data_IF_913701121966
#
_entry.id   IF_913701121966
#
_cell.length_a   1.000
_cell.length_b   1.000
_cell.length_c   1.000
_cell.angle_alpha   90.00
_cell.angle_beta   90.00
_cell.angle_gamma   90.00
#
_symmetry.space_group_name_H-M   'P 1'
#
loop_
_entity.id
_entity.type
_entity.pdbx_description
1 polymer ?
#
# COMPACT_ATOMS: atom_id res chain seq x y z
N UNK A 1 -17.31 21.94 6.14
CA UNK A 1 -16.41 22.89 6.58
C UNK A 1 -15.80 23.54 4.99
N UNK A 2 -15.12 24.98 4.60
CA UNK A 2 -14.69 24.92 3.45
C UNK A 2 -12.87 25.18 3.52
N UNK A 3 -12.41 24.39 3.01
CA UNK A 3 -10.68 24.26 3.21
C UNK A 3 -10.37 25.90 1.94
N UNK A 4 -9.12 26.25 2.97
CA UNK A 4 -8.06 27.23 2.25
C UNK A 4 -6.64 26.64 1.67
N UNK A 5 -5.93 27.50 0.91
CA UNK A 5 -4.91 27.23 1.04
C UNK A 5 -4.22 28.40 0.95
N UNK A 6 -3.49 28.40 2.15
CA UNK A 6 -2.65 29.59 2.33
C UNK A 6 -1.60 29.50 2.47
N UNK A 7 -0.60 30.75 1.80
CA UNK A 7 0.73 31.01 2.34
C UNK A 7 1.06 32.22 3.32
N UNK A 8 1.42 31.73 4.26
CA UNK A 8 1.99 32.51 5.68
C UNK A 8 3.14 32.45 5.74
N UNK A 9 3.72 33.66 5.42
CA UNK A 9 5.25 34.04 6.55
C UNK A 9 5.66 33.87 7.95
N UNK A 10 6.16 33.32 8.18
CA UNK A 10 7.27 33.12 9.83
C UNK A 10 7.25 34.68 10.15
N UNK A 11 8.41 35.16 11.45
CA UNK A 11 8.50 36.33 11.83
C UNK A 11 10.35 36.33 11.15
N UNK A 12 10.16 35.29 11.02
CA UNK A 12 12.29 35.06 10.49
C UNK A 12 12.06 34.56 8.24
N UNK A 13 11.24 35.69 7.90
CA UNK A 13 10.75 35.82 6.73
C UNK A 13 10.76 34.10 5.94
N UNK A 14 10.36 33.17 6.40
CA UNK A 14 10.50 31.32 6.22
C UNK A 14 8.30 31.59 5.64
N UNK A 15 8.34 30.97 4.20
CA UNK A 15 7.47 30.78 3.69
C UNK A 15 6.68 29.34 3.82
N UNK A 16 5.46 29.62 4.56
CA UNK A 16 5.16 28.28 4.56
C UNK A 16 3.53 27.74 4.07
N UNK A 17 2.96 27.02 3.13
CA UNK A 17 2.52 27.02 2.47
C UNK A 17 1.68 25.21 2.95
N UNK A 18 0.30 25.81 3.29
CA UNK A 18 -0.29 24.69 3.95
C UNK A 18 -1.97 24.63 3.41
N UNK A 19 -2.65 23.96 4.37
CA UNK A 19 -3.97 24.50 4.15
C UNK A 19 -4.66 24.07 5.13
N UNK A 20 -5.81 24.80 5.65
CA UNK A 20 -6.33 24.64 6.67
C UNK A 20 -8.10 24.37 6.54
N UNK A 21 -8.86 24.10 7.44
CA UNK A 21 -10.01 24.20 7.55
C UNK A 21 -10.42 25.46 8.40
N UNK A 22 -11.40 26.53 7.93
CA UNK A 22 -11.82 27.51 8.16
C UNK A 22 -12.94 27.84 8.45
N UNK A 23 -13.95 28.58 9.07
CA UNK A 23 -15.42 29.02 8.76
C UNK A 23 -15.70 30.11 7.54
N UNK A 24 -14.51 30.95 7.10
CA UNK A 24 -14.14 31.72 6.00
C UNK A 24 -12.85 32.40 6.43
N UNK A 25 -12.47 32.87 5.68
CA UNK A 25 -11.32 33.87 4.91
C UNK A 25 -11.42 34.81 5.68
N UNK A 26 -11.95 35.68 6.84
CA UNK A 26 -11.82 36.62 8.22
C UNK A 26 -10.91 35.60 8.73
N UNK A 27 -11.94 34.40 9.57
CA UNK A 27 -11.43 33.54 10.31
C UNK A 27 -10.09 32.91 10.59
N UNK A 28 -9.96 32.31 9.23
CA UNK A 28 -8.87 31.73 8.87
C UNK A 28 -7.33 33.18 9.21
N UNK A 29 -7.64 34.47 8.65
CA UNK A 29 -6.76 35.45 9.11
C UNK A 29 -6.64 35.61 10.53
N UNK A 30 -7.65 35.58 11.33
CA UNK A 30 -7.28 35.26 13.01
C UNK A 30 -6.92 34.47 13.57
N UNK A 31 -6.88 33.24 12.46
CA UNK A 31 -6.05 31.79 13.57
C UNK A 31 -4.70 32.06 12.86
N UNK A 32 -4.11 32.56 11.68
CA UNK A 32 -3.28 32.45 11.60
C UNK A 32 -2.33 33.65 12.00
N UNK A 33 -2.89 34.68 12.38
CA UNK A 33 -2.20 36.17 13.07
C UNK A 33 -2.00 35.52 14.53
N UNK A 34 -2.75 34.70 15.35
CA UNK A 34 -2.96 34.12 16.48
C UNK A 34 -1.46 33.79 16.98
N UNK A 35 -0.96 32.75 15.29
CA UNK A 35 -0.15 31.58 15.40
C UNK A 35 1.28 32.28 15.07
N UNK A 36 1.27 33.74 15.19
CA UNK A 36 2.69 34.49 14.59
C UNK A 36 2.55 34.34 13.09
N UNK A 37 2.21 34.28 12.43
CA UNK A 37 2.36 34.24 11.07
C UNK A 37 1.59 35.18 10.54
N UNK A 38 2.23 35.94 8.99
CA UNK A 38 1.74 37.10 8.51
C UNK A 38 1.22 36.20 7.28
N UNK A 39 -0.23 36.48 6.47
CA UNK A 39 -0.42 35.89 5.71
C UNK A 39 -0.28 36.70 4.35
N UNK A 40 0.42 36.00 3.11
CA UNK A 40 0.55 36.81 1.96
C UNK A 40 -0.41 36.59 0.87
N UNK A 41 -1.45 35.45 1.07
CA UNK A 41 -2.22 34.90 -0.02
C UNK A 41 -3.45 33.72 0.79
N UNK A 42 -4.67 34.14 0.53
CA UNK A 42 -5.45 33.12 0.68
C UNK A 42 -6.26 32.98 -0.37
N UNK A 43 -6.07 31.50 -1.01
CA UNK A 43 -7.00 31.23 -2.15
C UNK A 43 -7.74 29.90 -1.35
N UNK A 44 -9.45 30.17 -1.82
CA UNK A 44 -9.98 29.79 -1.70
C UNK A 44 -10.11 27.97 -2.41
N UNK A 45 -10.15 27.51 -2.35
CA UNK A 45 -10.14 25.67 -2.92
C UNK A 45 -11.25 25.56 -3.58
N UNK A 46 -11.79 25.41 -4.68
CA UNK A 46 -12.96 24.95 -5.32
C UNK A 46 -12.53 23.22 -4.93
N UNK A 47 -14.15 23.19 -4.66
CA UNK A 47 -14.35 21.70 -4.29
C UNK A 47 -14.68 20.90 -5.95
N UNK A 48 -13.82 20.21 -5.36
CA UNK A 48 -13.53 19.45 -6.43
C UNK A 48 -12.18 18.86 -7.32
N UNK A 49 -11.10 19.43 -6.92
CA UNK A 49 -9.75 20.07 -7.05
C UNK A 49 -9.05 18.19 -6.67
N UNK A 50 -9.28 17.57 -7.63
CA UNK A 50 -8.86 16.03 -7.00
C UNK A 50 -6.92 16.03 -7.21
N UNK A 51 -6.88 16.03 -6.01
CA UNK A 51 -5.64 16.00 -5.29
C UNK A 51 -4.10 15.48 -6.11
N UNK A 52 -3.52 15.31 -6.93
CA UNK A 52 -2.53 14.87 -7.95
C UNK A 52 -1.75 14.19 -6.69
N UNK A 53 -1.47 12.77 -7.08
CA UNK A 53 -1.46 11.54 -6.66
C UNK A 53 -0.98 12.05 -4.92
N UNK A 54 -2.25 11.42 -4.33
CA UNK A 54 -2.13 11.02 -3.13
C UNK A 54 -1.46 9.58 -2.92
N UNK A 55 -0.11 9.50 -2.59
CA UNK A 55 0.47 8.37 -2.01
C UNK A 55 -0.73 6.96 -1.50
N UNK A 56 -0.41 6.25 -2.05
CA UNK A 56 -1.73 4.74 -1.32
C UNK A 56 -1.14 4.65 0.13
N UNK A 57 -2.40 4.54 0.64
CA UNK A 57 -1.98 4.63 2.55
C UNK A 57 -1.09 3.12 2.50
N UNK A 58 -0.17 3.15 3.07
CA UNK A 58 0.90 1.95 3.40
C UNK A 58 -0.12 0.61 4.23
N UNK A 59 0.28 -0.63 4.64
CA UNK A 59 -0.24 -0.83 4.98
C UNK A 59 0.48 -0.80 6.86
N UNK A 60 1.72 -0.48 6.70
CA UNK A 60 2.22 0.07 7.92
C UNK A 60 1.87 1.27 8.61
N UNK A 61 1.33 1.84 7.78
CA UNK A 61 0.62 3.42 8.73
C UNK A 61 -0.57 2.25 9.07
N UNK A 62 -1.21 1.87 8.92
CA UNK A 62 -2.71 1.11 9.14
C UNK A 62 -2.24 0.59 10.53
N UNK A 63 -1.26 -0.05 10.02
CA UNK A 63 -0.35 -1.23 11.81
C UNK A 63 -0.12 0.12 12.83
N UNK A 64 0.93 0.83 12.87
CA UNK A 64 1.32 1.36 13.80
C UNK A 64 0.02 2.28 14.38
N UNK A 65 -0.89 2.86 13.36
CA UNK A 65 -2.03 3.78 13.83
C UNK A 65 -3.02 2.77 14.75
N UNK A 66 -3.37 1.69 14.20
CA UNK A 66 -4.29 0.50 14.65
C UNK A 66 -3.48 0.09 16.19
N UNK A 67 -2.05 -0.01 16.23
CA UNK A 67 -1.59 -0.46 17.65
C UNK A 67 -1.97 0.88 18.49
N UNK A 68 -0.95 2.33 18.09
CA UNK A 68 -1.14 3.14 18.58
C UNK A 68 -2.79 3.59 19.44
N UNK A 69 -3.55 3.63 18.81
CA UNK A 69 -4.93 3.45 19.03
C UNK A 69 -5.31 2.65 20.21
N UNK A 70 -5.01 1.47 20.22
CA UNK A 70 -5.08 0.64 21.40
C UNK A 70 -4.54 1.23 22.46
N UNK A 71 -3.33 1.42 22.20
CA UNK A 71 -2.50 1.78 23.80
C UNK A 71 -3.28 2.68 24.37
N UNK A 72 -3.29 3.69 23.62
CA UNK A 72 -3.98 5.34 23.90
C UNK A 72 -5.46 5.18 24.70
N UNK A 73 -5.99 4.07 23.62
CA UNK A 73 -7.62 3.84 23.87
C UNK A 73 -7.48 3.22 25.87
N UNK A 74 -6.49 1.79 25.48
CA UNK A 74 -6.47 0.96 26.94
C UNK A 74 -6.15 2.02 27.91
N UNK A 75 -4.76 2.81 27.71
CA UNK A 75 -4.79 4.13 29.07
C UNK A 75 -6.19 5.01 29.48
N UNK A 76 -7.12 4.87 28.72
CA UNK A 76 -8.07 5.81 28.93
C UNK A 76 -8.40 7.13 28.82
N UNK A 77 -8.01 7.16 27.73
CA UNK A 77 -8.07 8.33 26.67
C UNK A 77 -9.01 8.33 25.76
N UNK A 78 -9.50 9.53 26.40
CA UNK A 78 -11.05 9.63 24.92
C UNK A 78 -10.91 9.69 23.73
N UNK A 79 -12.26 8.87 22.86
CA UNK A 79 -11.85 8.26 22.01
C UNK A 79 -11.73 9.50 20.90
N UNK A 80 -11.83 10.61 21.37
CA UNK A 80 -11.99 11.91 20.55
C UNK A 80 -10.41 12.61 20.34
N UNK A 81 -9.59 12.55 21.39
CA UNK A 81 -8.66 12.51 22.08
C UNK A 81 -7.47 11.64 21.50
N UNK A 82 -7.98 10.38 21.41
CA UNK A 82 -7.08 9.25 20.24
C UNK A 82 -7.05 9.41 19.32
N UNK A 83 -8.39 10.07 18.04
CA UNK A 83 -8.63 10.12 17.03
C UNK A 83 -7.66 11.71 16.74
N UNK A 84 -7.58 12.68 17.52
CA UNK A 84 -7.18 13.84 16.72
C UNK A 84 -5.54 13.75 17.09
N UNK A 85 -5.02 12.88 17.91
CA UNK A 85 -3.45 12.79 18.21
C UNK A 85 -2.98 11.86 16.90
N UNK A 86 -3.62 10.93 16.76
CA UNK A 86 -3.40 9.93 15.67
C UNK A 86 -3.45 10.64 14.30
N UNK A 87 -4.49 11.64 13.92
CA UNK A 87 -4.87 12.49 13.00
C UNK A 87 -3.41 13.25 12.36
N UNK A 88 -3.50 14.09 14.15
CA UNK A 88 -1.70 15.25 14.06
C UNK A 88 -0.11 14.20 13.32
N UNK A 89 -0.33 13.10 14.11
CA UNK A 89 1.28 12.25 14.18
C UNK A 89 1.23 11.75 13.38
N UNK A 90 0.63 10.98 12.12
CA UNK A 90 1.01 10.24 11.13
C UNK A 90 1.41 10.40 10.05
N UNK A 91 2.39 9.72 9.55
CA UNK A 91 2.89 10.50 8.51
C UNK A 91 2.49 10.24 6.87
N UNK A 92 1.15 9.35 6.99
CA UNK A 92 0.54 9.35 5.97
C UNK A 92 -0.28 10.43 5.79
N UNK A 93 0.02 11.78 5.06
CA UNK A 93 -1.36 13.02 4.60
C UNK A 93 -2.36 12.08 4.70
N UNK A 94 -3.04 11.16 3.63
CA UNK A 94 -4.06 10.66 3.32
C UNK A 94 -4.37 10.03 4.36
N UNK A 95 -4.32 8.89 5.18
CA UNK A 95 -4.48 8.61 6.66
C UNK A 95 -4.87 9.64 7.80
N UNK A 96 -3.99 10.36 7.54
CA UNK A 96 -4.69 11.72 8.80
C UNK A 96 -5.81 12.12 8.22
N UNK A 97 -5.97 12.78 7.15
CA UNK A 97 -7.01 13.66 6.48
C UNK A 97 -8.26 12.21 6.54
N UNK A 98 -8.11 11.37 6.47
CA UNK A 98 -9.63 9.97 6.82
C UNK A 98 -9.58 9.89 7.89
N UNK A 99 -8.67 10.32 9.46
CA UNK A 99 -8.63 10.37 10.44
C UNK A 99 -9.61 11.67 11.14
N UNK A 100 -9.15 12.90 10.53
CA UNK A 100 -9.52 13.70 10.93
C UNK A 100 -11.20 13.42 10.22
N UNK A 101 -11.73 13.19 8.95
CA UNK A 101 -12.67 12.94 8.68
C UNK A 101 -13.75 12.21 9.33
N UNK A 102 -13.39 11.15 10.12
CA UNK A 102 -13.56 9.90 10.88
C UNK A 102 -14.00 10.93 12.70
N UNK A 103 -12.66 11.81 12.69
CA UNK A 103 -13.33 12.55 14.22
C UNK A 103 -14.19 13.20 13.98
N UNK A 104 -14.40 13.97 13.18
CA UNK A 104 -15.61 14.77 12.94
C UNK A 104 -17.00 14.00 12.73
N UNK A 105 -17.02 12.90 11.93
CA UNK A 105 -18.06 11.97 11.85
C UNK A 105 -18.71 11.65 13.17
N UNK A 106 -17.83 10.88 13.70
CA UNK A 106 -18.26 10.74 15.40
C UNK A 106 -18.64 11.80 16.00
N UNK A 107 -18.37 13.20 16.10
CA UNK A 107 -18.48 14.58 16.39
C UNK A 107 -19.54 14.71 16.34
N UNK A 108 -20.08 14.87 15.09
CA UNK A 108 -21.44 14.91 14.81
C UNK A 108 -22.79 13.65 15.06
N UNK A 109 -22.09 12.84 15.76
CA UNK A 109 -22.59 11.47 16.44
C UNK A 109 -22.82 10.15 15.39
N UNK A 110 -22.35 10.36 14.64
CA UNK A 110 -22.08 8.92 13.84
C UNK A 110 -21.63 8.03 14.64
N UNK A 111 -21.74 6.97 14.37
CA UNK A 111 -21.42 5.40 14.83
C UNK A 111 -19.67 5.50 14.61
N UNK A 112 -19.34 4.72 15.62
CA UNK A 112 -17.97 4.67 15.39
C UNK A 112 -17.35 3.88 14.13
N UNK A 113 -18.18 2.77 13.89
CA UNK A 113 -17.68 1.47 13.10
C UNK A 113 -18.42 1.93 11.29
N UNK A 114 -19.35 2.87 11.58
CA UNK A 114 -19.65 3.37 10.05
C UNK A 114 -19.02 5.00 9.74
N UNK A 115 -18.25 5.88 11.26
CA UNK A 115 -17.59 6.90 10.41
C UNK A 115 -16.27 6.36 10.22
N UNK A 116 -15.78 4.93 10.24
CA UNK A 116 -14.63 4.15 9.76
C UNK A 116 -14.98 3.19 8.45
N UNK A 117 -16.23 2.80 8.13
CA UNK A 117 -16.47 2.38 7.04
C UNK A 117 -16.47 3.39 5.78
N UNK A 118 -16.38 4.89 5.71
CA UNK A 118 -16.47 5.48 4.82
C UNK A 118 -15.21 5.62 4.18
N UNK A 119 -14.33 4.83 4.44
CA UNK A 119 -12.88 5.04 4.38
C UNK A 119 -12.52 3.93 3.83
N UNK A 120 -13.01 2.85 2.61
CA UNK A 120 -12.33 1.38 2.68
C UNK A 120 -11.16 1.42 1.83
N UNK A 121 -10.55 2.74 1.30
CA UNK A 121 -9.23 2.52 1.19
C UNK A 121 -8.12 2.04 2.33
N UNK A 122 -8.52 2.47 3.21
CA UNK A 122 -7.65 2.56 4.66
C UNK A 122 -8.34 1.46 4.93
N UNK A 123 -9.12 1.36 5.39
CA UNK A 123 -9.89 -0.12 6.28
C UNK A 123 -10.97 -1.15 5.60
N UNK A 124 -10.78 -2.41 5.84
CA UNK A 124 -10.73 -3.43 5.37
C UNK A 124 -11.90 -3.61 5.73
N UNK A 125 -13.05 -4.40 4.84
CA UNK A 125 -14.04 -5.10 5.47
C UNK A 125 -14.66 -5.55 6.75
N UNK A 126 -13.74 -6.60 7.09
CA UNK A 126 -13.50 -7.49 7.99
C UNK A 126 -13.00 -6.33 9.19
N UNK A 127 -11.95 -5.29 8.99
CA UNK A 127 -12.04 -4.41 10.27
C UNK A 127 -12.91 -3.76 10.44
N UNK A 128 -13.72 -3.07 9.70
CA UNK A 128 -15.13 -2.38 10.19
C UNK A 128 -15.98 -3.47 10.70
N UNK A 129 -16.38 -5.00 10.32
CA UNK A 129 -17.11 -5.52 10.86
C UNK A 129 -16.61 -5.73 12.12
N UNK A 130 -15.61 -5.96 12.38
CA UNK A 130 -14.99 -6.99 13.92
C UNK A 130 -15.33 -5.16 14.47
N UNK A 131 -15.13 -3.99 14.32
CA UNK A 131 -14.86 -3.06 15.01
C UNK A 131 -16.72 -2.56 15.91
N UNK A 132 -17.62 -3.38 14.28
CA UNK A 132 -18.85 -3.12 14.73
C UNK A 132 -19.13 -4.23 16.06
N UNK A 133 -18.79 -4.86 16.05
CA UNK A 133 -18.92 -6.09 16.86
C UNK A 133 -18.17 -5.44 18.59
N UNK A 134 -17.35 -5.32 18.28
CA UNK A 134 -16.82 -4.46 19.28
C UNK A 134 -17.44 -3.42 19.88
N UNK A 135 -17.99 -2.24 18.95
CA UNK A 135 -18.67 -1.47 19.57
C UNK A 135 -20.25 -1.20 20.03
N UNK A 136 -20.84 -2.80 19.47
CA UNK A 136 -22.21 -3.10 20.21
C UNK A 136 -22.12 -4.24 21.27
N UNK A 137 -21.01 -4.81 21.72
CA UNK A 137 -20.67 -5.35 22.67
C UNK A 137 -20.17 -4.17 23.79
N UNK A 138 -19.80 -3.70 23.68
CA UNK A 138 -19.16 -2.26 24.63
C UNK A 138 -17.81 -2.78 24.90
N UNK A 139 -17.24 -3.77 24.37
CA UNK A 139 -15.71 -4.26 24.41
C UNK A 139 -14.52 -3.70 23.76
N UNK A 140 -15.18 -2.39 23.42
CA UNK A 140 -14.52 -1.56 22.20
C UNK A 140 -12.48 -1.60 22.65
N UNK A 141 -12.02 -1.54 23.88
CA UNK A 141 -10.58 -1.38 24.38
C UNK A 141 -10.25 -2.67 23.69
N UNK A 142 -11.16 -4.24 24.14
CA UNK A 142 -10.30 -5.00 23.92
C UNK A 142 -10.35 -5.61 22.25
N UNK A 143 -11.28 -5.09 21.57
CA UNK A 143 -11.42 -5.04 19.80
C UNK A 143 -10.28 -4.46 19.03
N UNK A 144 -10.20 -3.13 19.53
CA UNK A 144 -8.63 -2.60 19.05
C UNK A 144 -7.49 -3.09 19.41
N UNK A 145 -7.63 -3.80 20.77
CA UNK A 145 -6.36 -5.19 20.92
C UNK A 145 -6.37 -6.11 19.86
N UNK A 146 -7.55 -6.90 20.04
CA UNK A 146 -7.39 -7.80 18.74
C UNK A 146 -7.06 -7.44 17.56
N UNK A 147 -7.49 -6.04 17.04
CA UNK A 147 -7.59 -5.43 15.90
C UNK A 147 -5.66 -5.16 15.08
N UNK A 148 -5.10 -4.51 16.17
CA UNK A 148 -4.05 -4.73 16.21
C UNK A 148 -3.17 -5.49 15.82
N UNK A 149 -2.94 -6.42 16.98
CA UNK A 149 -2.80 -7.40 16.85
C UNK A 149 -2.97 -8.52 15.72
N UNK A 150 -3.78 -8.67 14.87
CA UNK A 150 -4.21 -9.30 13.58
C UNK A 150 -3.56 -8.49 12.45
N UNK A 151 -3.52 -7.02 12.76
CA UNK A 151 -2.76 -6.46 11.62
C UNK A 151 -1.03 -6.56 11.78
N UNK A 152 -1.13 -6.43 13.25
CA UNK A 152 0.71 -6.76 12.82
C UNK A 152 1.16 -8.48 12.26
N UNK A 153 0.86 -9.05 12.85
CA UNK A 153 0.72 -10.50 12.55
C UNK A 153 0.34 -10.78 11.13
N UNK A 154 -0.51 -10.08 10.33
CA UNK A 154 -0.74 -9.67 8.51
C UNK A 154 0.84 -8.97 8.16
N UNK A 155 1.32 -7.74 8.97
CA UNK A 155 2.45 -7.30 8.11
C UNK A 155 3.70 -8.10 8.44
N UNK A 156 3.49 -9.07 9.67
CA UNK A 156 4.72 -9.91 9.68
C UNK A 156 4.93 -11.03 8.32
N UNK A 157 3.35 -11.42 8.78
CA UNK A 157 3.71 -12.32 7.33
C UNK A 157 4.16 -11.83 6.10
N UNK A 158 3.48 -11.06 5.67
CA UNK A 158 3.84 -10.81 4.43
C UNK A 158 5.17 -9.99 4.17
N UNK A 159 5.60 -9.29 4.91
CA UNK A 159 7.10 -9.13 5.30
C UNK A 159 7.75 -10.37 5.44
N UNK A 160 7.81 -11.35 5.85
CA UNK A 160 8.53 -12.62 6.16
C UNK A 160 8.41 -12.97 4.57
N UNK A 161 7.43 -13.12 3.97
CA UNK A 161 6.93 -13.49 2.55
C UNK A 161 7.45 -12.88 1.65
N UNK A 162 8.06 -11.59 1.50
CA UNK A 162 8.76 -10.75 0.72
C UNK A 162 10.46 -10.71 1.11
N UNK A 163 10.43 -10.99 2.30
CA UNK A 163 11.82 -11.38 2.74
C UNK A 163 12.43 -12.65 2.01
N UNK A 164 11.75 -13.41 2.12
CA UNK A 164 12.20 -14.82 1.62
C UNK A 164 12.05 -14.72 0.22
N UNK A 165 11.89 -14.11 -0.66
CA UNK A 165 11.94 -13.86 -1.91
C UNK A 165 13.02 -12.72 -2.34
N UNK A 166 12.83 -12.18 -1.87
CA UNK A 166 14.73 -11.04 -2.12
C UNK A 166 15.67 -11.94 -2.40
N UNK A 167 15.83 -12.50 -1.97
CA UNK A 167 17.18 -13.71 -2.47
C UNK A 167 16.95 -13.95 -3.87
N UNK A 168 15.75 -14.92 -3.92
CA UNK A 168 15.29 -15.77 -5.15
C UNK A 168 15.88 -14.61 -6.46
N UNK A 169 14.92 -13.14 -6.03
CA UNK A 169 15.01 -12.10 -7.16
C UNK A 169 15.80 -11.73 -7.67
N UNK A 170 17.35 -11.45 -6.29
CA UNK A 170 18.73 -10.43 -6.49
C UNK A 170 19.23 -11.78 -7.46
N UNK A 171 19.40 -13.45 -6.60
CA UNK A 171 19.70 -14.16 -7.80
C UNK A 171 20.05 -14.05 -9.15
N UNK A 172 18.32 -14.17 -9.52
CA UNK A 172 17.88 -14.06 -11.03
C UNK A 172 18.39 -13.05 -11.67
N UNK A 173 18.10 -12.06 -11.00
CA UNK A 173 18.45 -10.50 -11.83
C UNK A 173 19.89 -10.47 -12.01
N UNK A 174 20.95 -10.92 -11.34
CA UNK A 174 22.19 -11.41 -11.57
C UNK A 174 22.74 -12.13 -12.52
N UNK A 175 21.96 -13.31 -12.47
CA UNK A 175 22.45 -14.04 -13.75
C UNK A 175 21.68 -13.60 -14.77
N UNK A 176 20.79 -13.21 -15.10
CA UNK A 176 20.18 -12.52 -15.87
C UNK A 176 20.96 -11.30 -16.67
N UNK A 177 21.52 -10.51 -15.72
CA UNK A 177 22.38 -9.13 -15.99
C UNK A 177 23.45 -9.96 -17.05
N UNK A 178 24.47 -10.90 -16.29
CA UNK A 178 25.34 -11.26 -16.58
C UNK A 178 25.28 -12.34 -17.77
N UNK A 179 24.46 -12.95 -17.96
CA UNK A 179 23.73 -13.60 -19.64
C UNK A 179 23.72 -12.69 -20.64
N UNK A 180 23.18 -11.55 -20.46
CA UNK A 180 22.88 -10.69 -21.25
C UNK A 180 24.33 -9.89 -21.62
N UNK A 181 25.32 -9.87 -20.82
CA UNK A 181 26.23 -8.95 -21.16
C UNK A 181 27.28 -9.94 -21.73
N UNK A 182 27.12 -11.38 -21.40
CA UNK A 182 27.86 -12.16 -22.20
C UNK A 182 27.28 -12.08 -23.74
N UNK A 183 25.91 -12.57 -24.06
CA UNK A 183 25.65 -13.00 -25.11
C UNK A 183 25.84 -11.57 -26.61
N UNK A 184 25.47 -10.23 -25.70
CA UNK A 184 25.72 -9.16 -26.14
C UNK A 184 27.40 -8.98 -26.67
N UNK A 185 28.03 -8.80 -25.45
CA UNK A 185 29.95 -8.86 -25.87
C UNK A 185 30.53 -9.96 -26.23
N UNK A 186 30.31 -11.09 -25.87
CA UNK A 186 31.44 -12.02 -25.79
C UNK A 186 30.92 -13.11 -27.10
N UNK A 187 29.83 -13.32 -27.28
CA UNK A 187 29.50 -13.95 -27.93
C UNK A 187 29.69 -13.50 -29.42
N UNK A 188 29.62 -11.98 -29.65
CA UNK A 188 30.31 -11.91 -30.83
C UNK A 188 31.83 -11.41 -31.10
N UNK A 189 32.59 -11.17 -29.91
CA UNK A 189 33.80 -11.59 -30.61
C UNK A 189 34.61 -13.12 -30.83
N UNK A 190 34.18 -13.77 -30.31
CA UNK A 190 34.03 -15.41 -30.44
C UNK A 190 33.54 -15.71 -31.73
N UNK A 191 32.54 -14.96 -32.32
CA UNK A 191 31.93 -15.77 -33.86
C UNK A 191 33.28 -14.70 -34.33
N UNK A 192 33.85 -13.41 -34.08
CA UNK A 192 34.70 -13.33 -35.40
C UNK A 192 35.82 -14.09 -35.25
N UNK A 193 36.32 -14.51 -34.74
CA UNK A 193 37.63 -15.99 -34.18
C UNK A 193 37.30 -16.87 -35.37
N UNK A 194 35.96 -17.38 -35.09
CA UNK A 194 35.41 -18.72 -35.64
C UNK A 194 35.49 -18.28 -37.79
N UNK A 195 35.24 -17.07 -37.90
CA UNK A 195 35.24 -16.71 -39.50
C UNK A 195 36.31 -16.55 -39.76
N UNK A 196 38.00 -15.80 -39.15
CA UNK A 196 39.17 -16.01 -39.70
C UNK A 196 39.79 -17.74 -39.67
N UNK A 197 39.52 -18.68 -38.75
CA UNK A 197 39.44 -20.29 -38.94
C UNK A 197 39.13 -20.22 -40.10
N UNK A 198 38.12 -20.43 -40.42
CA UNK A 198 37.88 -20.65 -41.79
C UNK A 198 36.97 -22.02 -40.96
N UNK A 199 36.44 -22.27 -40.33
CA UNK A 199 35.64 -23.14 -40.00
C UNK A 199 34.47 -22.78 -39.88
N UNK A 200 33.39 -24.08 -40.15
CA UNK A 200 31.59 -23.82 -40.28
C UNK A 200 31.44 -24.12 -39.28
N UNK A 201 30.69 -22.57 -38.50
CA UNK A 201 30.37 -22.71 -37.20
C UNK A 201 29.34 -23.90 -36.93
N UNK A 202 29.24 -24.92 -35.53
CA UNK A 202 27.95 -25.23 -35.31
C UNK A 202 27.24 -24.88 -34.96
N UNK A 203 25.75 -26.04 -35.72
CA UNK A 203 24.37 -25.48 -35.46
C UNK A 203 24.26 -24.67 -33.83
N UNK A 204 24.91 -24.63 -32.80
CA UNK A 204 24.06 -24.27 -31.42
C UNK A 204 25.22 -23.32 -31.12
N UNK A 205 26.30 -22.92 -31.93
CA UNK A 205 27.00 -21.44 -31.86
C UNK A 205 26.64 -20.57 -32.99
N UNK A 206 25.49 -21.04 -34.12
CA UNK A 206 24.78 -20.39 -34.88
C UNK A 206 24.02 -19.91 -34.76
N UNK A 207 22.94 -20.29 -33.91
CA UNK A 207 21.76 -19.95 -32.92
C UNK A 207 22.19 -18.92 -32.10
N UNK A 208 23.31 -19.36 -31.44
CA UNK A 208 23.42 -18.01 -30.49
C UNK A 208 23.98 -16.89 -30.94
N UNK A 209 24.52 -16.71 -32.04
CA UNK A 209 24.84 -15.55 -32.52
C UNK A 209 23.59 -14.76 -33.17
N UNK A 210 22.26 -15.67 -34.09
CA UNK A 210 21.60 -15.00 -34.19
C UNK A 210 20.62 -14.51 -32.80
N UNK A 211 21.00 -15.23 -31.82
CA UNK A 211 20.19 -14.87 -30.13
C UNK A 211 21.22 -12.96 -30.37
N UNK A 212 22.20 -13.20 -30.17
CA UNK A 212 23.13 -12.45 -29.66
C UNK A 212 22.78 -10.97 -31.36
N UNK A 213 23.04 -11.04 -32.00
CA UNK A 213 22.61 -9.90 -33.42
C UNK A 213 21.69 -9.64 -32.85
N UNK A 214 20.14 -9.94 -32.81
CA UNK A 214 18.86 -9.68 -31.98
C UNK A 214 18.99 -9.20 -30.46
N UNK A 215 20.07 -9.05 -29.35
CA UNK A 215 20.29 -9.45 -28.58
C UNK A 215 19.65 -8.12 -28.10
N UNK A 216 19.81 -6.80 -28.68
CA UNK A 216 19.42 -5.33 -28.33
C UNK A 216 17.95 -5.06 -29.00
N UNK A 217 17.15 -6.74 -29.29
CA UNK A 217 15.78 -6.43 -29.20
C UNK A 217 15.00 -7.37 -28.67
N UNK A 218 15.69 -8.33 -28.39
CA UNK A 218 15.21 -9.58 -27.44
C UNK A 218 15.59 -9.31 -26.39
N UNK A 219 16.52 -8.51 -25.75
CA UNK A 219 15.92 -8.57 -23.98
C UNK A 219 14.99 -7.66 -23.78
N UNK A 220 14.65 -6.32 -24.26
CA UNK A 220 13.52 -5.40 -24.03
C UNK A 220 12.24 -6.27 -24.35
N UNK A 221 12.18 -6.99 -25.11
CA UNK A 221 11.01 -7.50 -25.94
C UNK A 221 10.03 -8.58 -24.97
N UNK A 222 11.47 -9.42 -24.17
CA UNK A 222 10.96 -10.53 -23.23
C UNK A 222 10.73 -9.41 -21.47
N UNK A 223 11.09 -8.81 -21.76
CA UNK A 223 11.06 -8.00 -20.87
C UNK A 223 9.74 -6.92 -20.56
N UNK A 224 9.24 -6.73 -21.52
CA UNK A 224 7.95 -6.14 -22.21
C UNK A 224 7.03 -7.39 -22.30
N UNK A 225 7.62 -8.40 -22.72
CA UNK A 225 6.40 -9.68 -22.72
C UNK A 225 6.03 -10.40 -21.38
N UNK A 226 7.06 -9.89 -20.35
CA UNK A 226 7.02 -10.59 -18.94
C UNK A 226 5.95 -9.04 -18.11
N UNK A 227 6.02 -7.80 -18.43
CA UNK A 227 5.62 -6.89 -18.31
C UNK A 227 3.82 -7.36 -18.55
N UNK A 228 3.41 -7.39 -19.77
CA UNK A 228 2.46 -7.65 -20.37
C UNK A 228 1.83 -8.76 -19.90
N UNK A 229 2.16 -9.75 -19.95
CA UNK A 229 1.89 -10.95 -18.96
C UNK A 229 1.29 -10.67 -18.04
N UNK A 230 2.58 -10.09 -16.98
CA UNK A 230 2.23 -9.58 -15.52
C UNK A 230 0.66 -8.42 -15.08
N UNK A 231 0.78 -7.35 -16.46
CA UNK A 231 -0.40 -6.57 -16.47
C UNK A 231 -1.71 -7.94 -16.77
N UNK A 232 -1.63 -8.60 -17.86
CA UNK A 232 -2.89 -8.93 -17.88
C UNK A 232 -3.35 -9.86 -17.23
N UNK A 233 -2.32 -10.51 -16.33
CA UNK A 233 -2.51 -11.14 -15.14
C UNK A 233 -3.13 -10.24 -13.93
N UNK A 234 -3.08 -9.27 -13.72
CA UNK A 234 -3.61 -8.28 -13.11
C UNK A 234 -5.06 -7.92 -13.51
N UNK A 235 -5.27 -7.51 -14.58
CA UNK A 235 -6.57 -7.11 -15.02
C UNK A 235 -7.44 -8.50 -15.51
N UNK A 236 -6.93 -9.46 -15.37
CA UNK A 236 -7.59 -10.69 -15.74
C UNK A 236 -8.30 -11.44 -14.61
N UNK A 237 -7.49 -11.35 -13.32
CA UNK A 237 -7.59 -11.68 -11.79
C UNK A 237 -8.97 -10.74 -11.35
N UNK A 238 -9.44 -9.80 -12.12
CA UNK A 238 -10.40 -9.08 -11.78
C UNK A 238 -11.64 -9.53 -12.45
N UNK A 239 -12.05 -10.71 -13.59
CA UNK A 239 -12.85 -10.91 -14.00
C UNK A 239 -13.17 -12.19 -13.15
N UNK A 240 -14.37 -12.21 -12.31
CA UNK A 240 -15.13 -13.61 -11.39
C UNK A 240 -14.92 -14.58 -12.48
N UNK A 241 -14.88 -15.35 -13.76
CA UNK A 241 -14.26 -16.71 -14.09
C UNK A 241 -13.20 -17.31 -14.41
N UNK A 242 -12.25 -15.79 -13.83
CA UNK A 242 -10.93 -16.16 -14.06
C UNK A 242 -10.65 -16.36 -12.89
N UNK A 243 -10.86 -15.49 -11.95
CA UNK A 243 -10.58 -15.50 -10.27
C UNK A 243 -11.25 -17.23 -10.03
N UNK A 244 -12.57 -17.90 -10.37
CA UNK A 244 -12.75 -18.67 -9.85
C UNK A 244 -11.90 -20.25 -10.46
N UNK A 245 -11.62 -20.17 -11.52
CA UNK A 245 -10.62 -20.70 -12.32
C UNK A 245 -9.25 -21.05 -12.06
N UNK A 246 -8.40 -19.76 -11.43
CA UNK A 246 -7.29 -19.71 -10.86
C UNK A 246 -7.38 -20.20 -9.61
N UNK A 247 -8.43 -20.16 -8.85
CA UNK A 247 -8.73 -20.62 -7.25
C UNK A 247 -8.97 -22.04 -7.05
N UNK A 248 -9.95 -22.47 -8.18
CA UNK A 248 -9.22 -23.89 -8.08
C UNK A 248 -8.24 -24.42 -8.77
N UNK A 249 -7.19 -24.04 -9.84
CA UNK A 249 -6.10 -24.35 -10.41
C UNK A 249 -4.61 -24.32 -9.13
N UNK A 250 -4.89 -23.01 -8.20
CA UNK A 250 -4.61 -22.63 -6.99
C UNK A 250 -4.56 -24.28 -6.08
N UNK A 251 -5.90 -24.69 -5.83
CA UNK A 251 -6.18 -26.12 -4.67
C UNK A 251 -5.75 -26.93 -5.33
N UNK A 252 -5.32 -27.15 -6.40
CA UNK A 252 -4.94 -28.41 -7.15
C UNK A 252 -3.32 -28.39 -7.70
N UNK A 253 -2.59 -27.37 -6.74
CA UNK A 253 -1.36 -27.31 -6.70
C UNK A 253 -0.56 -28.50 -5.95
N UNK A 254 0.09 -29.50 -6.23
CA UNK A 254 0.27 -30.65 -5.50
C UNK A 254 1.42 -30.22 -4.58
N UNK A 255 2.19 -28.85 -4.36
CA UNK A 255 3.33 -28.80 -3.63
C UNK A 255 2.53 -26.97 -2.66
N UNK A 256 1.60 -26.55 -2.90
CA UNK A 256 0.98 -25.35 -2.67
C UNK A 256 -0.45 -25.88 -1.75
N UNK A 257 -1.66 -26.62 -2.24
CA UNK A 257 -2.76 -26.67 -2.02
C UNK A 257 -2.69 -26.79 -0.57
N UNK A 258 -2.58 -27.90 -0.18
CA UNK A 258 -2.52 -28.39 1.53
C UNK A 258 -2.48 -27.07 2.14
N UNK A 259 -1.28 -25.77 2.15
CA UNK A 259 -0.86 -25.15 2.57
C UNK A 259 -2.01 -24.02 2.89
N UNK A 260 -2.43 -23.47 1.43
CA UNK A 260 -3.32 -22.63 1.25
C UNK A 260 -5.08 -23.32 1.83
N UNK A 261 -4.79 -24.24 1.69
CA UNK A 261 -6.28 -24.91 2.77
C UNK A 261 -6.34 -24.25 4.32
N UNK A 262 -4.89 -25.02 4.69
CA UNK A 262 -4.32 -24.72 6.00
C UNK A 262 -4.74 -23.03 6.46
N UNK A 263 -4.33 -22.20 5.53
CA UNK A 263 -4.59 -20.93 5.98
C UNK A 263 -5.85 -20.13 5.49
N UNK A 264 -6.65 -20.62 4.86
CA UNK A 264 -8.16 -20.23 4.86
C UNK A 264 -9.01 -20.74 5.96
N UNK A 265 -8.37 -21.97 6.43
CA UNK A 265 -9.10 -22.90 7.31
C UNK A 265 -8.72 -22.00 9.11
N UNK A 266 -7.41 -21.47 9.33
CA UNK A 266 -6.96 -20.42 10.40
C UNK A 266 -7.70 -19.17 10.67
N UNK A 267 -7.69 -18.78 8.97
CA UNK A 267 -7.82 -17.22 8.83
C UNK A 267 -9.89 -17.59 9.18
N UNK A 268 -10.44 -18.60 8.97
CA UNK A 268 -11.72 -18.74 8.81
C UNK A 268 -12.43 -18.59 10.61
N UNK A 269 -10.91 -19.61 11.79
CA UNK A 269 -11.49 -20.13 12.46
C UNK A 269 -10.94 -19.14 13.58
N UNK A 270 -10.00 -18.20 13.30
CA UNK A 270 -9.39 -16.56 13.81
C UNK A 270 -10.82 -16.02 13.82
N UNK A 271 -11.62 -15.59 12.62
CA UNK A 271 -12.18 -14.50 12.55
C UNK A 271 -13.83 -15.29 13.16
N UNK A 272 -13.63 -16.49 13.28
CA UNK A 272 -15.32 -17.31 14.24
C UNK A 272 -14.77 -16.98 15.83
N UNK A 273 -13.60 -17.10 16.34
CA UNK A 273 -12.81 -16.81 17.29
C UNK A 273 -13.04 -15.61 17.96
N UNK A 274 -12.73 -14.59 17.24
CA UNK A 274 -12.71 -13.23 17.49
C UNK A 274 -14.47 -12.77 18.14
N UNK A 275 -15.51 -13.03 17.13
CA UNK A 275 -16.59 -12.69 17.04
C UNK A 275 -17.29 -13.52 17.91
N UNK A 276 -16.96 -14.36 18.36
CA UNK A 276 -17.42 -15.23 19.41
C UNK A 276 -16.88 -14.41 21.28
N UNK A 277 -15.71 -13.86 20.97
CA UNK A 277 -14.89 -13.58 22.43
C UNK A 277 -16.07 -12.09 21.98
N UNK A 278 -16.24 -11.48 21.30
CA UNK A 278 -16.66 -9.92 21.42
C UNK A 278 -18.30 -10.16 21.45
N UNK A 279 -18.75 -11.07 21.06
CA UNK A 279 -19.74 -11.60 22.04
C UNK A 279 -20.22 -11.61 23.17
#
# INVERSE_FOLDING_TARGET
MTVYNYTARDANGRVLKSYCHAAGEPALRSQLRAMGYTVDSIAKRPAGQLDGQRKRIKLTDIVNMCRRFSVMYAAGLGLMDCLSVLAKENESKKLSDSLYDIHDRIAEGSNVSDAFAKHPEAFSPLFISTLRAGEAAGKFDFTLGQLATYLEKQYDLRRKVLGALTYPFVVVATIFLVVTLIVIFVVPAFSEVYLKLGIQLPAPTRALIFVSSNALYIFPTILLLIAGMWILYIKTRRIPAVKDWMDRAKLAMPIGGAVYHKMILLRFLRTLSIMVTAG
#
